data_IF_959630236458
#
_entry.id   IF_959630236458
#
_cell.length_a   1.000
_cell.length_b   1.000
_cell.length_c   1.000
_cell.angle_alpha   90.00
_cell.angle_beta   90.00
_cell.angle_gamma   90.00
#
_symmetry.space_group_name_H-M   'P 1'
#
loop_
_entity.id
_entity.type
_entity.pdbx_description
1 polymer ?
#
# COMPACT_ATOMS: atom_id res chain seq x y z
N UNK A 1 1.62 10.42 2.22
CA UNK A 1 0.67 9.50 1.63
C UNK A 1 1.14 8.77 0.56
N UNK A 2 2.42 7.41 1.15
CA UNK A 2 2.69 6.33 0.40
C UNK A 2 2.56 5.22 0.58
N UNK A 3 2.73 4.88 -0.88
CA UNK A 3 1.65 3.44 -1.01
C UNK A 3 0.33 3.22 -2.06
N UNK A 4 0.20 4.18 -2.46
CA UNK A 4 -1.13 4.50 -3.17
C UNK A 4 -0.72 4.02 -4.30
N UNK A 5 0.36 3.46 -5.49
CA UNK A 5 0.87 2.97 -6.26
C UNK A 5 -0.01 1.70 -6.03
N UNK A 6 0.20 0.75 -5.03
CA UNK A 6 0.02 -0.81 -4.67
C UNK A 6 -1.18 -0.81 -4.38
N UNK A 7 -2.10 -0.04 -3.98
CA UNK A 7 -3.47 -0.07 -3.34
C UNK A 7 -4.22 0.41 -4.75
N UNK A 8 -3.92 0.79 -5.65
CA UNK A 8 -3.97 0.98 -6.95
C UNK A 8 -4.74 -0.04 -7.85
N UNK A 9 -3.63 -1.17 -7.90
CA UNK A 9 -3.52 -2.31 -9.15
C UNK A 9 -3.92 -3.30 -7.98
N UNK A 10 -3.73 -3.63 -6.73
CA UNK A 10 -3.88 -4.53 -6.21
C UNK A 10 -5.39 -5.00 -5.68
N UNK A 11 -6.26 -3.85 -5.00
CA UNK A 11 -7.18 -3.70 -4.47
C UNK A 11 -8.59 -4.15 -5.47
N UNK A 12 -8.54 -5.08 -6.37
CA UNK A 12 -9.36 -5.38 -7.53
C UNK A 12 -10.20 -6.60 -7.07
N UNK A 13 -9.43 -7.12 -6.26
CA UNK A 13 -10.02 -8.45 -5.68
C UNK A 13 -9.57 -8.30 -3.91
N UNK A 14 -10.79 -9.17 -3.39
CA UNK A 14 -10.29 -9.17 -2.20
C UNK A 14 -9.65 -10.34 -1.44
N UNK A 15 -9.50 -11.40 -2.20
CA UNK A 15 -8.11 -12.62 -1.96
C UNK A 15 -7.01 -12.26 -2.09
N UNK A 16 -6.86 -11.42 -3.20
CA UNK A 16 -5.68 -10.87 -3.68
C UNK A 16 -4.70 -10.15 -2.70
N UNK A 17 -5.88 -8.65 -2.70
CA UNK A 17 -5.64 -7.79 -1.22
C UNK A 17 -5.03 -8.62 0.02
N UNK A 18 -5.67 -9.64 0.25
CA UNK A 18 -5.38 -9.96 1.35
C UNK A 18 -3.93 -10.72 1.67
N UNK A 19 -3.83 -11.49 0.59
CA UNK A 19 -2.82 -12.51 0.24
C UNK A 19 -1.20 -10.89 0.34
N UNK A 20 -1.67 -10.28 -0.40
CA UNK A 20 -0.57 -9.27 -0.79
C UNK A 20 -0.36 -8.17 0.88
N UNK A 21 -1.12 -8.45 1.37
CA UNK A 21 -1.27 -8.06 2.93
C UNK A 21 -0.23 -8.30 3.96
N UNK A 22 -0.40 -9.62 3.81
CA UNK A 22 0.53 -10.80 4.32
C UNK A 22 1.87 -10.62 3.99
N UNK A 23 2.05 -10.25 2.37
CA UNK A 23 3.39 -10.67 1.63
C UNK A 23 4.15 -9.07 2.07
N UNK A 24 3.04 -8.35 2.01
CA UNK A 24 4.09 -7.10 2.23
C UNK A 24 4.51 -6.70 3.74
N UNK A 25 3.41 -7.10 4.81
CA UNK A 25 4.01 -7.27 6.16
C UNK A 25 5.15 -7.81 6.56
N UNK A 26 5.14 -8.72 5.91
CA UNK A 26 6.68 -9.32 6.03
C UNK A 26 7.38 -9.33 5.38
N UNK A 27 7.33 -8.58 4.24
CA UNK A 27 8.59 -7.97 3.42
C UNK A 27 9.02 -6.65 4.00
N UNK A 28 8.64 -5.83 4.67
CA UNK A 28 8.42 -4.69 5.50
C UNK A 28 9.27 -5.01 6.58
N UNK A 29 8.60 -6.22 7.57
CA UNK A 29 9.35 -6.28 8.72
C UNK A 29 10.98 -6.42 8.69
N UNK A 30 11.40 -7.57 7.44
CA UNK A 30 12.32 -8.32 7.31
C UNK A 30 13.39 -7.02 6.68
N UNK A 31 12.79 -6.49 6.04
CA UNK A 31 13.53 -5.48 5.33
C UNK A 31 14.12 -4.67 5.98
N UNK A 32 13.27 -3.94 6.87
CA UNK A 32 13.86 -2.92 7.84
C UNK A 32 14.48 -3.51 9.26
N UNK A 33 14.22 -4.62 9.92
CA UNK A 33 15.21 -5.53 10.26
C UNK A 33 16.49 -5.50 9.90
N UNK A 34 16.87 -5.73 8.71
CA UNK A 34 18.08 -6.40 7.82
C UNK A 34 18.72 -4.78 7.52
N UNK A 35 18.13 -3.65 6.78
CA UNK A 35 18.67 -2.48 6.61
C UNK A 35 18.94 -2.16 7.83
N UNK A 36 18.35 -2.30 9.40
CA UNK A 36 19.04 -1.69 10.36
C UNK A 36 20.13 -2.27 10.92
N UNK A 37 20.50 -3.79 10.58
CA UNK A 37 21.38 -4.72 10.82
C UNK A 37 22.80 -3.93 10.03
N UNK A 38 22.23 -3.54 9.03
CA UNK A 38 23.72 -3.35 8.10
C UNK A 38 23.79 -1.88 7.75
N UNK A 39 23.10 -1.10 8.42
CA UNK A 39 23.44 0.55 8.48
C UNK A 39 24.64 1.08 8.61
N UNK A 40 25.41 0.41 9.71
CA UNK A 40 26.88 1.24 9.78
C UNK A 40 27.84 1.00 8.89
N UNK A 41 27.53 -0.03 8.17
CA UNK A 41 28.63 -0.55 6.93
C UNK A 41 28.30 0.14 5.42
N UNK A 42 26.77 1.08 5.96
CA UNK A 42 26.70 1.74 4.03
C UNK A 42 27.16 3.04 4.20
N UNK A 43 27.43 3.47 2.76
CA UNK A 43 27.81 4.77 2.80
C UNK A 43 26.91 5.91 2.17
N UNK A 44 26.74 7.06 2.58
CA UNK A 44 25.26 7.78 2.41
C UNK A 44 25.50 7.78 0.32
N UNK A 45 26.62 7.58 0.13
CA UNK A 45 26.04 7.66 -1.62
C UNK A 45 25.20 6.22 -2.46
N UNK A 46 25.48 4.93 -2.06
CA UNK A 46 24.90 4.03 -2.10
C UNK A 46 23.49 3.55 -1.75
N UNK A 47 23.44 4.31 -0.51
CA UNK A 47 22.30 3.70 0.59
C UNK A 47 21.26 3.28 -0.32
N UNK A 48 20.20 3.85 -1.03
CA UNK A 48 19.25 3.44 -1.49
C UNK A 48 19.57 2.25 -2.64
N UNK A 49 20.10 2.09 -3.24
CA UNK A 49 21.17 0.71 -4.05
C UNK A 49 20.46 0.07 -3.24
N UNK A 50 21.41 -0.44 -1.93
CA UNK A 50 21.61 -1.58 -0.59
C UNK A 50 20.07 -2.02 -0.36
N UNK A 51 19.42 -0.80 -0.28
CA UNK A 51 18.21 -1.25 0.42
C UNK A 51 17.25 -1.60 -0.56
N UNK A 52 16.94 -0.91 -1.60
CA UNK A 52 16.53 -1.95 -3.08
C UNK A 52 17.13 -3.20 -2.87
N UNK A 53 17.79 -3.64 -2.67
CA UNK A 53 18.52 -5.02 -3.51
C UNK A 53 18.43 -5.99 -2.10
N UNK A 54 18.32 -5.35 -1.00
CA UNK A 54 17.51 -6.25 0.19
C UNK A 54 16.32 -6.39 0.06
N UNK A 55 15.72 -5.64 -0.25
CA UNK A 55 13.78 -5.89 -0.58
C UNK A 55 13.51 -6.68 -1.57
N UNK A 56 14.27 -6.08 -2.79
CA UNK A 56 14.08 -7.26 -3.83
C UNK A 56 14.37 -8.94 -3.84
N UNK A 57 15.58 -9.06 -2.96
CA UNK A 57 15.79 -10.47 -2.49
C UNK A 57 15.06 -10.88 -1.54
N UNK A 58 14.64 -10.36 -0.83
CA UNK A 58 13.62 -10.94 0.46
C UNK A 58 12.16 -11.08 -0.35
N UNK A 59 11.19 -10.12 -1.58
CA UNK A 59 10.23 -10.59 -2.16
C UNK A 59 10.50 -11.05 -2.96
N UNK A 60 11.79 -11.86 -3.69
CA UNK A 60 11.99 -13.01 -4.16
C UNK A 60 11.86 -14.02 -3.59
N UNK A 61 12.30 -14.19 -2.49
CA UNK A 61 11.82 -15.42 -1.27
C UNK A 61 10.64 -15.59 -1.48
N UNK A 62 9.51 -14.85 -0.66
CA UNK A 62 8.34 -15.01 -0.23
C UNK A 62 7.65 -15.12 -1.69
N UNK A 63 8.23 -14.99 -2.90
CA UNK A 63 7.42 -15.15 -4.20
C UNK A 63 7.64 -16.99 -4.09
N UNK A 64 9.00 -17.28 -4.05
CA UNK A 64 8.97 -18.58 -4.18
C UNK A 64 8.14 -19.38 -3.12
N UNK A 65 8.23 -18.97 -1.74
CA UNK A 65 7.11 -19.74 -0.57
C UNK A 65 5.71 -19.53 -1.67
N UNK A 66 5.45 -18.51 -1.58
CA UNK A 66 4.02 -18.42 -2.19
C UNK A 66 3.56 -19.28 -3.34
N UNK A 67 4.59 -19.39 -4.51
CA UNK A 67 4.74 -20.54 -5.07
C UNK A 67 3.95 -21.81 -5.33
N UNK A 68 5.02 -22.45 -3.98
CA UNK A 68 4.68 -23.49 -3.15
C UNK A 68 3.75 -23.28 -2.63
N UNK A 69 2.91 -22.81 -1.96
CA UNK A 69 1.74 -23.00 -1.20
C UNK A 69 0.46 -22.59 -1.91
N UNK A 70 0.20 -21.59 -3.58
CA UNK A 70 -0.60 -21.19 -3.41
C UNK A 70 -0.56 -21.11 -5.02
N UNK A 71 -0.28 -21.94 -5.74
CA UNK A 71 0.42 -21.44 -7.27
C UNK A 71 -0.54 -21.07 -8.00
N UNK A 72 -2.28 -21.02 -8.07
CA UNK A 72 -3.07 -20.32 -8.95
C UNK A 72 -3.11 -18.66 -8.32
N UNK A 73 -2.79 -18.38 -7.01
CA UNK A 73 -3.10 -17.13 -6.57
C UNK A 73 -1.92 -16.73 -6.84
N UNK A 74 -0.05 -17.49 -6.76
CA UNK A 74 1.05 -16.86 -7.26
C UNK A 74 0.43 -16.57 -8.74
N UNK A 75 -0.11 -17.21 -9.55
CA UNK A 75 0.11 -16.82 -10.72
C UNK A 75 -0.70 -15.49 -10.88
N UNK A 76 -1.36 -15.11 -10.62
CA UNK A 76 -1.88 -13.69 -10.64
C UNK A 76 -1.05 -12.70 -9.84
N UNK A 77 -0.36 -13.01 -8.64
CA UNK A 77 0.54 -12.39 -7.62
C UNK A 77 1.66 -11.90 -8.63
N UNK A 78 2.52 -12.95 -9.56
CA UNK A 78 3.57 -12.27 -9.71
C UNK A 78 4.07 -11.20 -10.29
N UNK A 79 2.67 -10.60 -11.18
CA UNK A 79 2.67 -9.39 -11.60
C UNK A 79 2.95 -8.45 -10.57
N UNK A 80 2.16 -8.48 -9.40
CA UNK A 80 1.81 -7.23 -8.08
C UNK A 80 3.32 -7.42 -7.54
N UNK A 81 3.85 -8.86 -7.52
CA UNK A 81 5.06 -8.86 -6.58
C UNK A 81 6.16 -7.54 -6.78
N UNK A 82 6.17 -7.66 -8.10
CA UNK A 82 6.70 -6.15 -8.22
C UNK A 82 6.49 -4.63 -7.98
N UNK A 83 5.28 -4.43 -7.59
CA UNK A 83 5.06 -3.36 -7.02
C UNK A 83 5.19 -3.23 -5.56
N UNK A 84 5.84 -4.58 -5.01
CA UNK A 84 6.18 -4.37 -3.59
C UNK A 84 7.55 -4.24 -3.22
N UNK A 85 8.78 -4.38 -4.15
CA UNK A 85 9.65 -3.81 -4.64
C UNK A 85 9.81 -2.43 -4.60
N UNK A 86 9.22 -2.06 -5.74
CA UNK A 86 9.12 -0.16 -5.60
C UNK A 86 7.94 0.18 -4.70
N UNK A 87 7.60 -0.64 -3.61
CA UNK A 87 6.61 0.25 -2.52
C UNK A 87 6.91 0.81 -2.08
N UNK A 88 6.75 2.36 -2.41
CA UNK A 88 7.16 3.70 -1.27
C UNK A 88 6.89 3.87 0.80
N UNK A 89 6.39 2.84 0.97
CA UNK A 89 5.72 2.68 2.40
C UNK A 89 7.17 1.56 2.47
N UNK A 90 7.48 0.53 2.43
CA UNK A 90 8.55 -0.11 2.27
C UNK A 90 9.80 0.62 2.51
N UNK A 91 10.08 1.14 1.59
CA UNK A 91 11.71 1.83 1.29
C UNK A 91 11.66 3.06 2.04
N UNK A 92 10.58 3.95 2.28
CA UNK A 92 10.56 5.20 3.20
C UNK A 92 10.29 4.93 4.82
N UNK A 93 10.10 3.75 5.22
CA UNK A 93 10.43 3.38 6.43
C UNK A 93 11.67 2.93 6.36
N UNK A 94 12.19 2.25 5.83
CA UNK A 94 13.98 1.55 5.66
C UNK A 94 14.53 2.57 5.65
N UNK A 95 14.52 3.69 4.97
CA UNK A 95 14.97 4.84 5.19
C UNK A 95 14.86 5.77 6.49
N UNK A 96 13.54 6.22 6.48
CA UNK A 96 13.11 7.16 7.68
C UNK A 96 13.50 6.30 8.70
N UNK A 97 13.41 5.09 9.47
CA UNK A 97 13.47 4.64 10.79
C UNK A 97 14.83 3.69 10.92
N UNK A 98 14.81 2.50 9.64
CA UNK A 98 15.76 1.77 10.38
C UNK A 98 16.85 1.85 10.08
N UNK A 99 17.32 3.08 9.64
CA UNK A 99 18.57 3.70 9.12
C UNK A 99 19.10 4.49 10.41
N UNK A 100 18.18 4.79 11.28
CA UNK A 100 18.12 5.80 12.67
C UNK A 100 18.28 5.16 13.63
N UNK A 101 17.72 3.97 13.64
CA UNK A 101 17.06 2.75 14.81
C UNK A 101 17.39 1.51 15.22
N UNK A 102 17.60 1.00 16.19
CA UNK A 102 18.41 -0.71 16.84
C UNK A 102 17.38 -1.27 15.51
N UNK A 103 17.85 -2.78 15.78
CA UNK A 103 17.28 -3.41 14.92
C UNK A 103 15.67 -3.96 15.48
N UNK A 104 15.49 -4.57 16.71
CA UNK A 104 14.86 -4.16 17.17
C UNK A 104 13.44 -3.74 17.28
N UNK A 105 13.67 -2.26 17.46
CA UNK A 105 12.31 -1.18 17.54
C UNK A 105 11.98 -1.47 15.73
N UNK A 106 12.85 -1.81 14.73
CA UNK A 106 13.03 -1.56 13.32
C UNK A 106 11.95 -2.59 12.72
N UNK A 107 11.90 -3.60 13.34
CA UNK A 107 11.30 -4.81 13.14
C UNK A 107 9.84 -4.65 13.21
N UNK A 108 9.66 -4.02 14.79
CA UNK A 108 8.32 -3.52 15.11
C UNK A 108 7.51 -2.59 14.40
N UNK A 109 8.62 -1.38 13.83
CA UNK A 109 7.94 -0.43 13.16
C UNK A 109 7.42 -1.04 12.02
N UNK A 110 8.48 -2.22 10.94
CA UNK A 110 7.69 -2.66 10.01
C UNK A 110 6.49 -3.47 9.90
N UNK A 111 6.22 -4.27 11.34
CA UNK A 111 5.16 -4.98 11.78
C UNK A 111 3.99 -3.82 11.83
N UNK A 112 4.02 -2.56 12.69
CA UNK A 112 2.87 -1.76 12.38
C UNK A 112 2.59 -0.82 11.45
N UNK A 113 3.26 -0.36 10.55
CA UNK A 113 3.37 0.06 9.35
C UNK A 113 2.56 -1.29 8.22
N UNK A 114 3.25 -2.19 8.42
CA UNK A 114 2.51 -3.35 7.28
C UNK A 114 1.05 -3.24 7.81
N UNK A 115 0.66 -3.42 8.88
CA UNK A 115 -0.42 -3.65 9.77
C UNK A 115 -1.23 -2.85 8.90
N UNK A 116 -0.90 -1.31 9.60
CA UNK A 116 -1.71 -0.15 8.99
C UNK A 116 -2.20 -0.23 7.51
N UNK A 117 -1.23 -0.13 6.70
CA UNK A 117 -1.39 -0.55 5.31
C UNK A 117 -2.14 -1.09 5.15
N UNK A 118 -2.10 -2.38 5.57
CA UNK A 118 -3.09 -4.03 5.03
C UNK A 118 -4.27 -3.43 5.79
N UNK A 119 -4.38 -2.84 6.59
CA UNK A 119 -6.08 -2.60 7.39
C UNK A 119 -6.59 -1.50 5.80
N UNK A 120 -6.07 -0.32 5.32
CA UNK A 120 -6.51 0.25 4.29
C UNK A 120 -6.63 0.08 3.15
N UNK A 121 -5.83 -1.44 2.74
CA UNK A 121 -5.68 -2.21 1.64
C UNK A 121 -7.10 -3.05 1.65
N UNK A 122 -7.21 -3.55 2.73
CA UNK A 122 -8.55 -4.31 3.20
C UNK A 122 -9.72 -3.92 2.71
N UNK A 123 -9.89 -1.85 3.73
CA UNK A 123 -11.30 -1.49 3.66
C UNK A 123 -11.55 -1.34 2.43
N UNK A 124 -10.41 -0.31 1.31
CA UNK A 124 -10.35 -0.45 -0.37
C UNK A 124 -11.02 -1.32 -1.18
N UNK A 125 -10.46 -2.80 -0.75
CA UNK A 125 -10.40 -3.88 -1.23
C UNK A 125 -12.05 -4.26 -1.27
N UNK A 126 -12.89 -4.11 -0.43
CA UNK A 126 -13.99 -4.34 0.12
C UNK A 126 -14.92 -3.64 -0.39
N UNK A 127 -14.76 -2.49 -0.62
CA UNK A 127 -15.60 -1.23 -0.86
C UNK A 127 -15.43 -1.50 -2.87
N UNK A 128 -14.51 -1.87 -3.13
CA UNK A 128 -13.92 -2.08 -4.01
C UNK A 128 -14.65 -2.82 -5.44
N UNK A 129 -14.38 -4.41 -4.89
CA UNK A 129 -15.22 -5.77 -4.74
C UNK A 129 -16.69 -5.44 -4.55
N UNK A 130 -17.17 -5.04 -3.97
CA UNK A 130 -18.49 -4.87 -3.79
C UNK A 130 -19.33 -4.04 -4.40
N UNK A 131 -18.52 -2.90 -4.70
CA UNK A 131 -19.58 -1.80 -5.66
C UNK A 131 -18.76 -2.49 -7.15
N UNK A 132 -17.71 -2.82 -7.62
CA UNK A 132 -17.51 -3.25 -8.72
C UNK A 132 -18.06 -4.29 -9.24
N UNK A 133 -18.25 -5.32 -8.42
CA UNK A 133 -18.27 -6.97 -9.09
C UNK A 133 -19.77 -7.58 -8.65
N UNK A 134 -20.10 -6.70 -7.57
CA UNK A 134 -21.08 -7.23 -6.41
C UNK A 134 -20.85 -8.70 -5.27
N UNK A 135 -19.70 -8.99 -5.63
CA UNK A 135 -19.54 -10.27 -5.25
C UNK A 135 -18.25 -9.83 -4.01
N UNK A 136 -18.25 -10.64 -2.62
CA UNK A 136 -17.44 -10.33 -1.92
C UNK A 136 -16.47 -12.08 -1.57
N UNK A 137 -15.39 -11.91 -1.71
CA UNK A 137 -14.39 -13.34 -1.29
C UNK A 137 -14.76 -14.25 -2.07
N UNK A 138 -15.37 -13.89 -3.80
CA UNK A 138 -16.05 -14.67 -4.67
C UNK A 138 -17.47 -15.50 -4.94
N UNK A 139 -17.91 -15.26 -3.46
CA UNK A 139 -19.00 -15.10 -2.77
C UNK A 139 -19.73 -14.57 -3.67
N UNK A 140 -21.03 -14.57 -4.68
CA UNK A 140 -21.92 -13.09 -5.14
C UNK A 140 -23.36 -13.16 -3.92
N UNK A 141 -22.85 -11.26 -3.61
CA UNK A 141 -24.11 -10.90 -2.31
C UNK A 141 -24.94 -9.91 -3.29
N UNK A 142 -24.83 -9.54 -4.15
CA UNK A 142 -25.64 -8.31 -5.15
C UNK A 142 -25.77 -9.53 -6.26
N UNK A 143 -26.89 -10.30 -6.56
CA UNK A 143 -26.98 -10.69 -7.61
C UNK A 143 -27.25 -10.07 -8.82
N UNK A 144 -26.12 -9.75 -10.50
CA UNK A 144 -26.12 -9.48 -10.81
C UNK A 144 -27.27 -9.48 -12.61
N UNK A 145 -27.79 -8.36 -12.84
CA UNK A 145 -28.56 -8.35 -13.85
C UNK A 145 -28.59 -9.57 -14.71
N UNK A 146 -27.48 -9.83 -14.86
CA UNK A 146 -27.04 -11.61 -15.76
C UNK A 146 -27.07 -12.32 -15.32
N UNK A 147 -27.84 -12.08 -14.04
CA UNK A 147 -27.69 -13.93 -13.37
C UNK A 147 -29.76 -13.39 -12.65
N UNK A 148 -30.33 -12.61 -13.40
CA UNK A 148 -31.80 -12.32 -12.94
C UNK A 148 -31.88 -11.47 -11.88
N UNK A 149 -30.87 -10.66 -11.06
CA UNK A 149 -30.78 -10.00 -10.00
C UNK A 149 -31.02 -8.42 -10.87
N UNK A 150 -31.12 -7.62 -9.58
CA UNK A 150 -31.68 -6.10 -10.03
C UNK A 150 -30.32 -4.89 -9.98
N UNK A 151 -29.12 -5.72 -9.68
CA UNK A 151 -27.60 -4.87 -9.58
C UNK A 151 -27.00 -5.08 -10.76
N UNK A 152 -27.00 -3.86 -11.59
CA UNK A 152 -25.61 -3.37 -12.66
C UNK A 152 -24.43 -3.34 -12.07
N UNK A 153 -23.44 -4.47 -12.27
CA UNK A 153 -22.03 -4.07 -12.03
C UNK A 153 -21.90 -2.99 -12.39
N UNK A 154 -21.15 -2.48 -11.79
CA UNK A 154 -20.29 -1.12 -12.01
C UNK A 154 -18.59 -1.09 -12.49
N UNK A 155 -18.57 -1.45 -14.06
CA UNK A 155 -17.27 -1.07 -14.35
C UNK A 155 -16.36 -0.67 -13.61
N UNK A 156 -16.45 0.57 -13.77
CA UNK A 156 -15.82 1.93 -13.73
C UNK A 156 -15.02 1.79 -12.08
N UNK A 157 -15.61 1.17 -10.97
CA UNK A 157 -15.43 0.73 -9.83
C UNK A 157 -13.79 -0.07 -9.80
N UNK A 158 -14.18 -0.68 -10.96
CA UNK A 158 -13.05 -1.99 -11.24
C UNK A 158 -11.72 -0.99 -11.36
N UNK A 159 -12.36 -0.08 -12.19
CA UNK A 159 -10.93 0.87 -12.90
C UNK A 159 -9.73 1.13 -11.24
N UNK A 160 -8.70 1.76 -12.09
CA UNK A 160 -7.74 2.42 -11.16
C UNK A 160 -7.97 3.58 -10.68
N UNK A 161 -8.72 4.80 -11.33
CA UNK A 161 -9.45 5.65 -10.68
C UNK A 161 -10.52 5.84 -9.57
N UNK A 162 -11.31 4.28 -9.38
CA UNK A 162 -11.90 4.23 -8.52
C UNK A 162 -11.59 4.58 -7.26
N UNK A 163 -9.92 3.91 -6.70
CA UNK A 163 -9.58 3.83 -5.99
C UNK A 163 -8.60 5.23 -5.21
N UNK A 164 -8.76 5.78 -6.12
CA UNK A 164 -8.42 7.50 -4.97
C UNK A 164 -9.38 7.93 -4.77
N UNK A 165 -10.72 7.83 -5.43
CA UNK A 165 -11.78 8.56 -4.98
C UNK A 165 -12.59 7.81 -3.64
N UNK A 166 -11.82 6.30 -3.54
CA UNK A 166 -12.38 5.97 -2.30
C UNK A 166 -11.10 6.00 -1.06
N UNK A 167 -10.03 6.02 -1.38
CA UNK A 167 -8.84 6.66 -0.75
C UNK A 167 -9.06 7.89 -0.50
N UNK A 168 -9.21 9.15 -1.60
CA UNK A 168 -9.80 10.52 -0.69
C UNK A 168 -10.81 10.35 -0.53
N UNK A 169 -11.85 9.81 -0.34
CA UNK A 169 -13.40 10.02 0.84
C UNK A 169 -12.72 9.20 1.92
N UNK A 170 -12.02 8.71 2.21
CA UNK A 170 -11.25 7.78 3.55
C UNK A 170 -10.23 8.88 4.17
N UNK A 171 -9.55 9.61 3.80
CA UNK A 171 -8.68 10.29 4.40
C UNK A 171 -9.59 11.89 4.33
N UNK A 172 -10.44 12.13 3.95
CA UNK A 172 -11.95 12.85 4.37
C UNK A 172 -11.92 12.59 5.10
N UNK A 173 -12.53 11.90 5.68
CA UNK A 173 -13.30 11.33 6.84
C UNK A 173 -12.64 11.20 8.10
N UNK A 174 -11.32 10.35 8.11
CA UNK A 174 -10.62 10.58 9.07
C UNK A 174 -9.93 12.28 9.72
N UNK A 175 -10.00 12.83 8.70
CA UNK A 175 -9.85 13.92 8.77
C UNK A 175 -10.44 14.52 9.52
N UNK A 176 -11.96 14.70 8.78
CA UNK A 176 -12.84 15.04 9.64
C UNK A 176 -13.01 14.84 10.96
N UNK A 177 -12.94 13.52 11.29
CA UNK A 177 -12.89 13.00 12.65
C UNK A 177 -12.09 13.28 13.81
N UNK A 178 -10.64 13.86 13.29
CA UNK A 178 -9.57 13.91 13.82
C UNK A 178 -9.26 15.54 13.21
N UNK A 179 -9.57 16.48 13.94
CA UNK A 179 -9.23 18.00 13.61
C UNK A 179 -7.74 18.32 13.51
N UNK A 180 -7.19 17.40 14.42
CA UNK A 180 -5.62 17.22 15.02
C UNK A 180 -4.70 17.12 13.98
N UNK A 181 -5.19 16.57 12.64
CA UNK A 181 -4.02 16.10 11.94
C UNK A 181 -4.65 16.96 10.74
N UNK A 182 -5.40 18.19 10.65
CA UNK A 182 -5.58 18.90 9.54
C UNK A 182 -4.22 19.87 9.44
N UNK A 183 -3.44 19.81 8.48
CA UNK A 183 -2.30 20.40 8.23
C UNK A 183 -2.74 21.99 7.85
N UNK A 184 -1.70 22.67 8.78
CA UNK A 184 -2.22 24.33 8.63
C UNK A 184 -1.17 24.88 7.31
N UNK A 185 -2.50 25.83 6.65
CA UNK A 185 -2.05 26.32 5.59
C UNK A 185 -0.16 26.48 5.31
N UNK A 186 0.25 25.47 4.69
CA UNK A 186 1.83 26.10 4.61
C UNK A 186 1.94 27.44 4.07
N UNK A 187 1.02 28.09 2.95
CA UNK A 187 1.13 29.51 2.36
C UNK A 187 0.27 30.34 2.90
N UNK A 188 0.72 31.06 3.95
CA UNK A 188 0.04 32.42 4.44
C UNK A 188 0.17 33.37 3.51
N UNK A 189 -1.03 33.39 2.64
CA UNK A 189 -1.39 34.35 1.10
C UNK A 189 -0.91 35.35 1.88
N UNK A 190 -0.20 36.16 2.45
CA UNK A 190 0.31 38.18 2.48
C UNK A 190 -0.87 38.65 1.46
N UNK A 191 -1.91 39.20 2.49
CA UNK A 191 -2.73 40.44 1.88
C UNK A 191 -2.27 41.45 0.52
N UNK A 192 -0.96 41.50 0.71
CA UNK A 192 0.25 42.16 0.00
C UNK A 192 0.95 41.94 -0.62
N UNK A 193 0.93 40.38 -1.43
CA UNK A 193 2.04 39.96 -2.27
C UNK A 193 1.62 40.01 -3.64
N UNK A 194 2.96 40.94 -3.65
CA UNK A 194 2.91 41.29 -5.27
C UNK A 194 3.13 40.39 -6.06
N UNK A 195 2.57 40.33 -7.26
CA UNK A 195 2.39 39.13 -8.57
C UNK A 195 3.69 38.58 -9.06
N UNK A 196 4.93 39.78 -8.51
CA UNK A 196 6.22 39.47 -8.88
C UNK A 196 7.29 38.71 -8.28
N UNK A 197 6.66 37.57 -7.15
CA UNK A 197 7.11 36.75 -6.38
C UNK A 197 6.63 35.41 -6.24
N UNK A 198 5.68 35.25 -7.23
CA UNK A 198 5.57 33.87 -7.40
C UNK A 198 5.91 33.41 -8.78
N UNK A 199 7.19 33.18 -9.22
CA UNK A 199 7.64 32.70 -10.40
C UNK A 199 8.95 31.61 -10.01
#
# INVERSE_FOLDING_TARGET
MLGICSALAVTSSMKVSFVMCIALTTVAAFSNLFVSLIRNQIPSSIRIIVQMTIIASLVIVVDQILKAVAYDISKQLSVFVGLIITNCIVMGRAEAFAMKNPPLPSLLDGLGNGLGYSLILMVVAFFRELFGSGTIWGVVILPSTTNGGWYVANGMMLMPPSAFFIIGLLIWGLRSWKRSQIEKAEYKLSPNAKPSEVS
#
